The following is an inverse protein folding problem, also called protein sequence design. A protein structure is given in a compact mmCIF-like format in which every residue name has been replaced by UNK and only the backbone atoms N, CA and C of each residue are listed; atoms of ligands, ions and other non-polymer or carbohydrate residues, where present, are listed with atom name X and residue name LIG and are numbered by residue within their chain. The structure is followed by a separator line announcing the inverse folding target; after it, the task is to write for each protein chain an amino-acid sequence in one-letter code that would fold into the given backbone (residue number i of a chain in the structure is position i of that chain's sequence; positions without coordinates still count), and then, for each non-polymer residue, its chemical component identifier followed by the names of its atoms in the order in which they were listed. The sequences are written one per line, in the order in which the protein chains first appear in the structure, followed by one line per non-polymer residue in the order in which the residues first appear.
data_IF_092993886923
#
_entry.id   IF_092993886923
#
_cell.length_a   1.000
_cell.length_b   1.000
_cell.length_c   1.000
_cell.angle_alpha   90.00
_cell.angle_beta   90.00
_cell.angle_gamma   90.00
#
_symmetry.space_group_name_H-M   'P 1'
#
loop_
_entity.id
_entity.type
_entity.pdbx_description
1 polymer ?
#
# COMPACT_ATOMS: atom_id res chain seq x y z
N UNK A 1 21.91 -18.80 25.45
CA UNK A 1 21.11 -18.77 24.41
C UNK A 1 20.17 -17.49 24.02
N UNK A 2 21.77 -16.88 22.80
CA UNK A 2 20.63 -15.39 21.98
C UNK A 2 19.92 -16.08 20.81
N UNK A 3 18.60 -16.21 20.70
CA UNK A 3 18.00 -16.04 19.39
C UNK A 3 17.97 -14.65 18.97
N UNK A 4 19.21 -15.15 17.37
CA UNK A 4 19.35 -13.44 16.39
C UNK A 4 17.90 -13.55 15.98
N UNK A 5 17.22 -12.49 16.44
CA UNK A 5 16.33 -11.87 15.43
C UNK A 5 16.25 -11.41 14.10
N UNK A 6 15.73 -12.84 13.16
CA UNK A 6 16.12 -12.41 11.12
C UNK A 6 15.17 -11.09 11.19
N UNK A 7 16.12 -9.70 11.01
CA UNK A 7 14.63 -8.62 10.79
C UNK A 7 14.68 -8.86 9.55
N UNK A 8 12.96 -8.66 9.49
CA UNK A 8 12.47 -8.87 7.63
C UNK A 8 12.89 -8.28 6.51
N UNK A 9 13.20 -8.42 5.53
CA UNK A 9 14.18 -8.14 4.17
C UNK A 9 13.35 -7.08 3.85
N UNK A 10 13.01 -5.63 3.69
CA UNK A 10 11.93 -4.79 2.31
C UNK A 10 12.36 -4.71 1.21
N UNK A 11 11.32 -4.98 0.47
CA UNK A 11 11.32 -4.61 -0.79
C UNK A 11 10.68 -3.39 -1.51
N UNK A 12 11.53 -2.53 -2.18
CA UNK A 12 10.72 -1.52 -2.46
C UNK A 12 10.30 -1.76 -3.77
N UNK A 13 9.07 -1.48 -4.41
CA UNK A 13 8.27 -1.90 -5.77
C UNK A 13 8.25 -0.64 -6.33
N UNK A 14 8.70 -0.48 -7.50
CA UNK A 14 8.48 0.51 -8.41
C UNK A 14 7.18 0.85 -9.46
N UNK A 15 6.27 1.23 -9.36
CA UNK A 15 5.23 1.69 -10.19
C UNK A 15 5.62 1.92 -11.94
N UNK A 16 4.85 1.42 -12.85
CA UNK A 16 4.82 2.56 -14.12
C UNK A 16 4.44 3.69 -14.34
N UNK A 17 3.39 3.88 -13.56
CA UNK A 17 2.11 4.79 -13.62
C UNK A 17 1.16 4.93 -12.48
N UNK A 18 0.69 6.06 -11.71
CA UNK A 18 -0.11 5.82 -10.48
C UNK A 18 -1.16 5.58 -11.19
N UNK A 19 -2.32 5.01 -10.67
CA UNK A 19 -3.65 4.61 -10.88
C UNK A 19 -4.41 6.05 -10.63
N UNK A 20 -5.08 6.38 -11.57
CA UNK A 20 -6.02 7.82 -11.22
C UNK A 20 -7.75 7.43 -10.59
N UNK A 21 -8.04 6.53 -10.68
CA UNK A 21 -9.21 5.93 -9.78
C UNK A 21 -9.17 5.42 -8.23
N UNK A 22 -8.63 5.89 -7.90
CA UNK A 22 -8.02 5.48 -6.25
C UNK A 22 -8.69 6.64 -5.36
N UNK A 23 -9.76 7.79 -5.53
CA UNK A 23 -10.00 8.38 -5.09
C UNK A 23 -11.64 7.68 -3.94
N UNK A 24 -11.57 7.38 -2.43
CA UNK A 24 -12.69 6.95 -2.01
C UNK A 24 -13.73 7.73 -1.69
N UNK A 25 -14.57 7.06 -1.81
CA UNK A 25 -15.99 7.58 -1.36
C UNK A 25 -16.47 7.85 0.47
N UNK A 26 -17.77 8.07 0.86
CA UNK A 26 -17.60 8.28 2.02
C UNK A 26 -17.95 6.76 2.75
N UNK A 27 -18.12 5.71 1.91
CA UNK A 27 -17.90 4.77 2.78
C UNK A 27 -16.30 3.64 1.92
N UNK A 28 -15.21 4.37 1.54
CA UNK A 28 -14.14 3.78 1.33
C UNK A 28 -13.95 3.44 0.00
N UNK A 29 -12.90 2.89 -0.76
CA UNK A 29 -12.66 2.75 -1.93
C UNK A 29 -13.14 1.35 -2.37
N UNK A 30 -14.53 1.65 -3.46
CA UNK A 30 -15.12 0.60 -4.11
C UNK A 30 -14.81 0.25 -5.58
N UNK A 31 -14.53 -0.90 -5.94
CA UNK A 31 -14.28 -1.13 -7.64
C UNK A 31 -14.73 -2.70 -7.85
N UNK A 32 -14.72 -3.22 -8.69
CA UNK A 32 -15.28 -4.57 -8.82
C UNK A 32 -14.06 -5.52 -8.59
N UNK A 33 -13.88 -6.73 -8.10
CA UNK A 33 -13.19 -7.77 -8.00
C UNK A 33 -12.12 -7.52 -9.06
N UNK A 34 -12.19 -7.86 -10.29
CA UNK A 34 -10.94 -8.03 -11.23
C UNK A 34 -10.12 -6.54 -11.27
N UNK A 35 -10.32 -5.25 -10.92
CA UNK A 35 -9.75 -4.31 -10.95
C UNK A 35 -9.22 -4.36 -9.40
N UNK A 36 -9.27 -4.57 -8.35
CA UNK A 36 -8.22 -5.03 -7.30
C UNK A 36 -7.46 -6.11 -7.82
N UNK A 37 -7.63 -7.26 -8.52
CA UNK A 37 -6.47 -8.09 -8.98
C UNK A 37 -5.50 -7.40 -9.81
N UNK A 38 -5.89 -6.33 -10.39
CA UNK A 38 -5.17 -5.70 -11.41
C UNK A 38 -3.16 -5.74 -10.67
N UNK A 39 -2.30 -6.25 -11.24
CA UNK A 39 -1.25 -5.94 -10.21
C UNK A 39 -0.86 -4.73 -9.75
N UNK A 40 -0.68 -4.33 -8.74
CA UNK A 40 -0.25 -2.99 -7.54
C UNK A 40 -1.24 -2.16 -7.73
N UNK A 41 -2.50 -2.62 -7.56
CA UNK A 41 -3.77 -1.27 -7.98
C UNK A 41 -4.40 -1.87 -5.98
N UNK A 42 -4.04 -2.50 -5.39
CA UNK A 42 -4.91 -2.54 -3.90
C UNK A 42 -2.97 -2.52 -3.22
N UNK A 43 -2.22 -2.75 -3.69
CA UNK A 43 -1.35 -2.32 -2.45
C UNK A 43 -0.67 -0.80 -2.91
N UNK A 44 -0.21 -0.19 -4.01
CA UNK A 44 -0.59 0.69 -4.07
C UNK A 44 -1.97 1.85 -3.43
N UNK A 45 -2.74 1.75 -3.36
CA UNK A 45 -4.17 2.06 -2.33
C UNK A 45 -3.44 1.48 -0.70
N UNK A 46 -3.20 0.54 0.23
CA UNK A 46 -2.52 0.13 1.05
C UNK A 46 -1.58 1.15 1.47
N UNK A 47 -0.33 1.27 0.37
CA UNK A 47 0.86 2.05 1.11
C UNK A 47 0.28 3.75 1.17
N UNK A 48 -0.93 4.50 0.30
CA UNK A 48 -1.05 5.62 0.10
C UNK A 48 -1.94 6.12 1.42
N UNK A 49 -2.69 4.59 2.01
CA UNK A 49 -3.45 4.92 3.32
C UNK A 49 -2.09 5.00 4.35
N UNK A 50 -1.45 3.85 4.70
CA UNK A 50 -0.03 4.17 5.82
C UNK A 50 0.25 5.66 5.53
N UNK A 51 0.48 6.29 4.14
CA UNK A 51 1.36 7.50 4.16
C UNK A 51 0.53 8.49 4.88
N UNK A 52 -0.50 8.39 5.33
CA UNK A 52 -1.57 9.25 5.84
C UNK A 52 -1.67 9.46 7.61
N UNK A 53 -0.69 8.03 7.81
CA UNK A 53 -0.73 7.79 9.67
C UNK A 53 0.61 8.47 10.12
N UNK A 54 0.65 9.27 10.84
CA UNK A 54 1.61 10.09 11.21
C UNK A 54 2.67 8.70 11.98
N UNK A 55 3.90 8.92 12.48
CA UNK A 55 5.25 7.90 12.55
C UNK A 55 5.15 6.95 11.75
N UNK A 56 4.68 6.40 10.54
CA UNK A 56 5.20 5.40 9.91
C UNK A 56 5.77 5.99 8.82
N UNK A 57 6.94 5.15 8.68
CA UNK A 57 8.07 5.64 7.58
C UNK A 57 7.35 6.05 6.28
N UNK A 58 7.81 7.47 6.17
CA UNK A 58 7.09 7.79 4.65
C UNK A 58 5.58 8.62 5.24
N UNK A 59 5.23 8.72 6.13
CA UNK A 59 3.96 9.20 6.53
C UNK A 59 4.02 10.89 7.03
N UNK A 60 2.48 11.44 6.23
CA UNK A 60 2.55 12.83 7.19
C UNK A 60 1.92 13.12 8.20
#
# INVERSE_FOLDING_TARGET
MTASATTPQVRHISLASPFQDQKPGTSGLRRPTPVFQQPHYLESFLEAVLQTLPGVQGGM
#
